data_IF_163482537396
#
_entry.id   IF_163482537396
#
_cell.length_a   1.000
_cell.length_b   1.000
_cell.length_c   1.000
_cell.angle_alpha   90.00
_cell.angle_beta   90.00
_cell.angle_gamma   90.00
#
_symmetry.space_group_name_H-M   'P 1'
#
loop_
_entity.id
_entity.type
_entity.pdbx_description
1 polymer ?
#
# COMPACT_ATOMS: atom_id res chain seq x y z
N UNK A 1 -1.71 -15.32 -22.57
CA UNK A 1 -1.35 -14.52 -21.42
C UNK A 1 -0.20 -13.89 -21.33
N UNK A 2 0.55 -13.12 -21.91
CA UNK A 2 1.39 -12.16 -21.66
C UNK A 2 1.67 -12.31 -20.45
N UNK A 3 2.96 -12.99 -19.93
CA UNK A 3 3.61 -12.11 -18.57
C UNK A 3 4.08 -11.20 -18.70
N UNK A 4 2.79 -10.36 -18.08
CA UNK A 4 3.44 -9.10 -18.26
C UNK A 4 4.03 -8.95 -17.18
N UNK A 5 5.65 -8.98 -17.13
CA UNK A 5 6.46 -9.02 -16.22
C UNK A 5 6.82 -7.46 -15.41
N UNK A 6 6.71 -7.05 -14.01
CA UNK A 6 6.26 -5.93 -13.76
C UNK A 6 7.71 -5.08 -13.88
N UNK A 7 8.00 -3.76 -13.79
CA UNK A 7 8.98 -3.27 -13.66
C UNK A 7 8.77 -2.90 -12.21
N UNK A 8 10.07 -3.80 -11.49
CA UNK A 8 10.14 -3.39 -9.88
C UNK A 8 10.97 -2.06 -9.68
N UNK A 9 11.40 -1.64 -10.42
CA UNK A 9 11.88 -0.04 -9.93
C UNK A 9 10.61 1.18 -10.49
N UNK A 10 9.70 0.51 -11.29
CA UNK A 10 8.17 1.70 -11.36
C UNK A 10 7.54 1.29 -10.36
N UNK A 11 7.35 -0.07 -9.86
CA UNK A 11 6.79 -0.39 -8.72
C UNK A 11 7.03 0.75 -7.25
N UNK A 12 8.14 0.52 -7.02
CA UNK A 12 8.77 0.86 -6.03
C UNK A 12 9.27 2.60 -5.77
N UNK A 13 8.34 3.24 -7.38
CA UNK A 13 9.09 4.31 -7.03
C UNK A 13 7.39 4.87 -6.96
N UNK A 14 6.16 3.70 -7.86
CA UNK A 14 4.50 4.19 -7.22
C UNK A 14 4.62 3.92 -5.22
N UNK A 15 4.52 3.11 -4.73
CA UNK A 15 4.87 2.81 -3.47
C UNK A 15 5.82 3.67 -3.02
N UNK A 16 6.33 4.64 -3.19
CA UNK A 16 6.99 5.06 -2.70
C UNK A 16 6.40 6.71 -2.48
N UNK A 17 5.73 6.72 -3.66
CA UNK A 17 4.90 8.05 -3.75
C UNK A 17 3.87 8.15 -3.18
N UNK A 18 3.18 6.89 -2.72
CA UNK A 18 2.12 6.74 -1.58
C UNK A 18 2.20 6.79 -0.50
N UNK A 19 3.59 6.60 0.26
CA UNK A 19 4.37 6.50 1.51
C UNK A 19 4.40 8.44 1.57
N UNK A 20 4.85 8.91 0.72
CA UNK A 20 5.46 10.00 0.86
C UNK A 20 3.88 11.02 0.93
N UNK A 21 2.57 10.56 0.13
CA UNK A 21 1.75 11.38 0.47
C UNK A 21 0.45 10.64 2.07
N UNK A 22 0.76 10.02 2.89
CA UNK A 22 1.11 9.58 3.67
C UNK A 22 1.92 10.37 4.86
N UNK A 23 2.80 10.33 4.45
CA UNK A 23 3.43 10.91 5.78
C UNK A 23 3.29 12.67 5.98
N UNK A 24 3.12 12.94 4.42
CA UNK A 24 2.48 14.60 4.11
C UNK A 24 0.63 14.61 4.82
N UNK A 25 0.18 13.43 5.26
CA UNK A 25 -1.03 13.84 5.61
C UNK A 25 -0.89 14.19 7.08
N UNK A 26 -1.91 15.37 7.97
CA UNK A 26 -1.37 15.36 9.53
C UNK A 26 -2.00 14.77 9.91
N UNK A 27 -3.15 13.32 9.82
CA UNK A 27 -3.21 12.66 10.94
C UNK A 27 -3.03 10.98 10.62
N UNK A 28 -1.17 11.09 10.00
CA UNK A 28 -0.36 10.10 10.12
C UNK A 28 0.89 10.14 10.90
N UNK A 29 1.14 11.63 11.48
CA UNK A 29 1.78 11.42 12.41
C UNK A 29 1.35 12.16 13.14
N UNK A 30 2.18 12.03 14.96
CA UNK A 30 1.67 12.96 16.28
C UNK A 30 1.67 14.44 16.17
N UNK A 31 0.85 14.80 16.90
CA UNK A 31 0.13 14.12 18.33
C UNK A 31 -1.47 13.72 17.87
N UNK A 32 -1.91 13.93 16.56
CA UNK A 32 -3.25 13.38 15.90
C UNK A 32 -3.27 12.67 14.86
N UNK A 33 -2.99 11.46 15.38
CA UNK A 33 -2.39 10.17 14.23
C UNK A 33 -3.78 9.52 14.27
N UNK A 34 -4.29 9.24 13.41
CA UNK A 34 -5.53 8.50 13.31
C UNK A 34 -5.32 6.90 12.74
N UNK A 35 -5.82 6.00 13.79
CA UNK A 35 -5.12 4.69 14.04
C UNK A 35 -5.71 3.83 12.16
N UNK A 36 -6.24 4.17 12.27
CA UNK A 36 -6.91 3.49 10.84
C UNK A 36 -6.11 4.54 9.45
N UNK A 37 -5.56 5.38 9.61
CA UNK A 37 -4.82 5.84 8.24
C UNK A 37 -3.12 5.35 9.06
N UNK A 38 -2.78 5.23 10.02
CA UNK A 38 -1.37 4.80 10.72
C UNK A 38 -1.50 3.11 10.03
N UNK A 39 -2.40 2.43 10.24
CA UNK A 39 -2.58 1.12 10.24
C UNK A 39 -2.01 0.60 8.16
N UNK A 40 -2.90 2.01 7.85
CA UNK A 40 -2.49 1.31 6.21
C UNK A 40 -1.48 1.85 5.83
N UNK A 41 -0.67 2.96 6.36
CA UNK A 41 0.87 3.57 5.85
C UNK A 41 1.68 2.69 6.26
N UNK A 42 1.45 1.97 7.73
CA UNK A 42 2.21 0.72 8.12
C UNK A 42 2.26 -0.48 7.01
N UNK A 43 0.86 -1.04 6.77
CA UNK A 43 0.71 -2.23 5.41
C UNK A 43 1.49 -1.80 4.65
N UNK A 44 1.53 -0.87 3.83
CA UNK A 44 2.15 -0.38 2.33
C UNK A 44 3.76 0.08 2.86
N UNK A 45 4.07 0.19 4.14
CA UNK A 45 5.48 0.45 4.22
C UNK A 45 6.13 -1.01 4.63
N UNK A 46 5.43 -1.72 5.20
CA UNK A 46 5.72 -2.99 5.25
C UNK A 46 6.06 -3.72 4.22
N UNK A 47 4.77 -3.82 3.16
CA UNK A 47 5.07 -3.89 1.50
C UNK A 47 6.37 -3.56 0.69
N UNK A 48 6.75 -2.44 0.94
CA UNK A 48 7.29 -1.90 0.35
C UNK A 48 9.00 -2.62 0.69
N UNK A 49 8.81 -2.27 2.13
CA UNK A 49 10.30 -2.92 2.50
C UNK A 49 10.67 -4.68 2.09
N UNK A 50 9.39 -5.37 1.50
CA UNK A 50 9.36 -6.80 1.16
C UNK A 50 9.71 -6.60 -0.42
N UNK A 51 9.36 -5.33 -0.92
CA UNK A 51 9.49 -5.11 -2.73
C UNK A 51 11.37 -5.11 -2.05
N UNK A 52 11.92 -3.95 -1.33
CA UNK A 52 13.18 -4.07 -1.75
C UNK A 52 14.06 -5.20 -1.07
N UNK A 53 13.19 -6.06 -0.62
CA UNK A 53 14.05 -7.71 -0.93
C UNK A 53 13.96 -8.17 -1.83
N UNK A 54 13.02 -7.60 -2.60
CA UNK A 54 12.89 -8.31 -4.54
C UNK A 54 14.55 -8.52 -5.02
N UNK A 55 15.42 -9.85 -5.59
CA UNK A 55 16.61 -10.18 -6.20
C UNK A 55 15.52 -9.83 -7.94
N UNK A 56 15.86 -8.91 -8.03
CA UNK A 56 15.79 -8.32 -9.87
C UNK A 56 16.19 -9.28 -10.69
N UNK A 57 17.26 -10.02 -9.93
CA UNK A 57 17.83 -10.87 -11.04
C UNK A 57 17.05 -11.94 -11.56
N UNK A 58 16.97 -12.78 -10.29
CA UNK A 58 16.09 -14.14 -10.18
C UNK A 58 14.46 -13.92 -10.31
N UNK A 59 14.01 -12.74 -10.44
CA UNK A 59 12.76 -12.39 -11.04
C UNK A 59 13.01 -12.25 -12.73
N UNK A 60 13.83 -11.39 -12.64
CA UNK A 60 14.07 -11.77 -14.68
C UNK A 60 14.63 -13.13 -15.17
N UNK A 61 14.94 -14.17 -14.05
CA UNK A 61 15.49 -15.35 -14.42
C UNK A 61 14.31 -15.76 -14.54
N UNK A 62 12.74 -15.42 -13.73
CA UNK A 62 11.46 -16.27 -13.76
C UNK A 62 11.67 -17.91 -12.93
N UNK A 63 12.12 -17.04 -11.59
CA UNK A 63 12.65 -18.55 -10.28
C UNK A 63 11.29 -18.27 -9.67
N UNK A 64 10.76 -19.25 -9.31
CA UNK A 64 9.53 -19.41 -9.15
C UNK A 64 8.94 -18.66 -7.39
N UNK A 65 9.88 -18.88 -6.04
CA UNK A 65 9.70 -18.13 -5.24
C UNK A 65 9.46 -17.19 -5.53
N UNK A 66 10.61 -15.98 -6.46
CA UNK A 66 10.74 -14.52 -6.53
C UNK A 66 9.47 -14.01 -7.10
N UNK A 67 9.13 -14.94 -8.47
CA UNK A 67 7.52 -14.52 -8.91
C UNK A 67 6.30 -14.68 -8.16
N UNK A 68 6.75 -15.75 -6.97
CA UNK A 68 5.73 -15.98 -5.70
C UNK A 68 5.14 -14.45 -5.21
N UNK A 69 6.69 -13.91 -4.49
CA UNK A 69 6.64 -12.87 -3.52
C UNK A 69 6.55 -11.84 -4.34
N UNK A 70 6.36 -11.15 -5.62
CA UNK A 70 5.97 -10.86 -6.45
C UNK A 70 4.53 -10.52 -6.90
N UNK A 71 3.94 -11.59 -6.98
CA UNK A 71 2.78 -11.76 -7.02
C UNK A 71 1.68 -11.58 -5.59
N UNK A 72 2.55 -12.11 -4.56
CA UNK A 72 1.86 -11.37 -3.23
C UNK A 72 2.08 -9.53 -2.89
N UNK A 73 3.00 -8.96 -3.41
CA UNK A 73 3.24 -7.66 -3.44
C UNK A 73 1.94 -6.90 -4.19
N UNK A 74 1.65 -7.43 -5.63
CA UNK A 74 0.75 -6.70 -6.35
C UNK A 74 -0.59 -7.09 -5.85
N UNK A 75 -0.86 -8.24 -4.70
CA UNK A 75 -1.82 -8.59 -4.33
C UNK A 75 -2.29 -7.94 -2.81
N UNK A 76 -1.28 -7.36 -2.38
CA UNK A 76 -1.49 -6.00 -1.13
C UNK A 76 -1.63 -4.56 -1.42
N UNK A 77 -0.69 -4.82 -2.69
CA UNK A 77 -1.16 -3.40 -3.52
C UNK A 77 -2.32 -3.13 -3.71
N UNK A 78 -3.01 -3.72 -4.53
CA UNK A 78 -4.85 -4.08 -5.19
C UNK A 78 -5.61 -3.71 -3.71
N UNK A 79 -4.50 -4.56 -2.89
CA UNK A 79 -6.12 -4.52 -1.16
C UNK A 79 -5.90 -3.05 -0.90
N UNK A 80 -4.84 -2.93 -0.05
CA UNK A 80 -4.57 -1.17 -0.04
C UNK A 80 -5.10 -0.14 -0.40
N UNK A 81 -5.22 -0.36 -1.96
CA UNK A 81 -6.50 0.48 -2.65
C UNK A 81 -7.66 -0.15 -2.22
N UNK A 82 -7.81 -1.04 -1.72
CA UNK A 82 -9.03 -1.13 -1.38
C UNK A 82 -9.70 -0.69 0.25
N UNK A 83 -8.65 -0.53 0.69
CA UNK A 83 -8.50 -0.24 1.87
C UNK A 83 -8.59 1.28 2.42
N UNK A 84 -8.07 1.77 1.18
CA UNK A 84 -7.48 3.59 1.02
C UNK A 84 -9.42 3.97 1.02
N UNK A 85 -10.29 3.31 -0.30
CA UNK A 85 -11.51 3.50 -0.30
C UNK A 85 -12.53 3.08 0.49
N UNK A 86 -12.42 2.26 1.37
CA UNK A 86 -13.25 1.46 2.14
C UNK A 86 -14.04 2.70 3.06
N UNK A 87 -15.56 3.13 2.21
CA UNK A 87 -16.18 3.68 3.23
C UNK A 87 -17.23 2.84 3.80
N UNK A 88 -17.46 1.68 4.37
CA UNK A 88 -18.27 0.62 5.26
C UNK A 88 -18.08 1.16 6.77
N UNK A 89 -16.41 1.82 7.28
CA UNK A 89 -16.94 1.67 8.63
C UNK A 89 -16.06 0.56 9.34
N UNK A 90 -16.06 -0.41 8.48
CA UNK A 90 -15.42 -1.71 9.18
C UNK A 90 -14.09 -1.52 9.14
N UNK A 91 -13.30 -0.97 8.50
CA UNK A 91 -11.77 -0.44 8.88
C UNK A 91 -11.65 0.10 9.91
N UNK A 92 -12.41 0.71 10.09
CA UNK A 92 -12.33 2.23 11.47
C UNK A 92 -12.56 0.97 12.49
N UNK A 93 -13.49 0.73 12.60
CA UNK A 93 -13.80 -0.77 13.76
C UNK A 93 -12.59 -1.59 14.14
N UNK A 94 -12.09 -2.33 13.34
CA UNK A 94 -10.55 -2.89 13.51
C UNK A 94 -9.71 -2.55 13.89
N UNK A 95 -9.23 -1.23 13.59
CA UNK A 95 -8.21 -0.32 14.23
C UNK A 95 -8.98 0.57 14.90
N UNK A 96 -9.61 0.37 15.87
CA UNK A 96 -9.98 0.83 17.05
C UNK A 96 -10.51 2.34 16.96
N UNK A 97 -10.75 2.93 15.65
CA UNK A 97 -11.22 3.94 15.33
C UNK A 97 -13.06 4.08 15.00
N UNK A 98 -13.77 4.94 15.02
CA UNK A 98 -15.15 5.10 15.40
C UNK A 98 -15.82 5.04 13.50
N UNK A 99 -16.68 3.27 13.74
CA UNK A 99 -17.05 2.89 12.52
C UNK A 99 -18.35 3.69 12.14
N UNK A 100 -18.76 4.88 12.82
CA UNK A 100 -19.88 6.14 12.11
C UNK A 100 -19.28 6.72 11.48
N UNK A 101 -18.48 7.35 11.72
CA UNK A 101 -17.29 7.78 10.83
C UNK A 101 -16.12 7.33 9.43
N UNK A 102 -16.40 6.68 8.64
CA UNK A 102 -15.51 6.35 7.80
C UNK A 102 -13.75 7.11 7.58
N UNK A 103 -12.66 6.67 7.77
CA UNK A 103 -12.12 7.28 7.61
C UNK A 103 -11.45 7.52 6.56
N UNK A 104 -11.01 9.82 6.33
CA UNK A 104 -10.75 9.81 5.26
C UNK A 104 -9.27 9.92 5.15
N UNK A 105 -8.88 9.61 3.70
CA UNK A 105 -7.63 9.59 3.80
C UNK A 105 -6.94 10.75 2.84
N UNK A 106 -8.15 11.62 2.67
CA UNK A 106 -7.70 12.93 1.53
C UNK A 106 -7.29 12.37 0.19
N UNK A 107 -7.63 13.41 -1.00
CA UNK A 107 -7.52 13.18 -2.14
C UNK A 107 -5.97 12.79 -2.57
N UNK A 108 -5.22 13.66 -2.17
CA UNK A 108 -3.38 12.76 -2.60
C UNK A 108 -3.00 11.90 -2.34
N UNK A 109 -3.32 10.91 -1.25
CA UNK A 109 -3.67 9.54 -0.84
C UNK A 109 -3.98 8.71 -2.13
N UNK A 110 -5.50 9.20 -2.31
CA UNK A 110 -6.36 8.43 -3.08
C UNK A 110 -5.80 8.23 -4.48
N UNK A 111 -5.56 9.86 -4.96
CA UNK A 111 -3.99 10.02 -5.88
C UNK A 111 -3.49 9.27 -6.36
N UNK A 112 -2.32 9.04 -5.16
CA UNK A 112 -1.27 7.99 -5.35
C UNK A 112 -1.46 6.76 -5.18
N UNK A 113 -2.75 6.07 -4.81
CA UNK A 113 -2.54 4.42 -4.23
C UNK A 113 -3.41 4.33 -5.62
N UNK A 114 -4.18 5.23 -6.59
CA UNK A 114 -4.67 4.77 -7.90
C UNK A 114 -3.57 4.61 -8.93
N UNK A 115 -2.22 4.62 -8.92
CA UNK A 115 -1.42 4.17 -9.83
C UNK A 115 -0.42 3.11 -9.05
N UNK A 116 -1.09 2.39 -7.89
CA UNK A 116 -0.97 0.99 -7.37
C UNK A 116 -1.20 -0.02 -7.95
#
# INVERSE_FOLDING_TARGET
>A
MSDDTINIDELNTKMQAVLDAFEAHPECSPPNTNPTIYFVYDFIRNTHNQLKQIDAAKYAAGDKPTNAAVREIIGRNAFASVLINDTSGKMAMMTGGNPSVPTNFGDDIKAAADGL
#
